data_IF_259157571351
#
_entry.id   IF_259157571351
#
_cell.length_a   1.000
_cell.length_b   1.000
_cell.length_c   1.000
_cell.angle_alpha   90.00
_cell.angle_beta   90.00
_cell.angle_gamma   90.00
#
_symmetry.space_group_name_H-M   'P 1'
#
loop_
_entity.id
_entity.type
_entity.pdbx_description
1 polymer ?
#
# COMPACT_ATOMS: atom_id res chain seq x y z
N UNK A 1 -29.64 8.91 -18.01
CA UNK A 1 -28.61 8.14 -18.35
C UNK A 1 -27.09 9.19 -18.86
N UNK A 2 -27.59 10.36 -19.46
CA UNK A 2 -26.45 11.04 -20.01
C UNK A 2 -25.70 11.80 -19.00
N UNK A 3 -25.99 11.67 -17.47
CA UNK A 3 -25.28 12.30 -16.57
C UNK A 3 -24.28 11.23 -15.75
N UNK A 4 -24.66 10.14 -16.13
CA UNK A 4 -23.57 8.71 -15.79
C UNK A 4 -22.64 8.83 -16.88
N UNK A 5 -22.87 9.50 -18.27
CA UNK A 5 -21.93 9.25 -19.36
C UNK A 5 -20.65 10.18 -18.90
N UNK A 6 -21.37 11.76 -18.08
CA UNK A 6 -20.45 12.87 -17.87
C UNK A 6 -19.96 12.62 -16.56
N UNK A 7 -20.18 11.98 -15.59
CA UNK A 7 -19.64 11.91 -14.70
C UNK A 7 -20.24 10.01 -14.23
N UNK A 8 -18.99 9.63 -14.19
CA UNK A 8 -19.56 8.00 -14.14
C UNK A 8 -19.08 7.63 -12.10
N UNK A 9 -18.58 8.68 -11.38
CA UNK A 9 -18.30 8.44 -10.58
C UNK A 9 -19.30 9.31 -9.17
N UNK A 10 -20.40 9.94 -9.83
CA UNK A 10 -21.70 10.17 -8.72
C UNK A 10 -22.21 9.38 -8.30
N UNK A 11 -21.81 9.93 -6.76
CA UNK A 11 -22.88 9.25 -5.64
C UNK A 11 -24.01 8.97 -5.74
N UNK A 12 -24.33 7.56 -5.25
CA UNK A 12 -25.63 6.91 -5.56
C UNK A 12 -26.98 7.60 -4.62
N UNK A 13 -26.64 8.53 -3.55
CA UNK A 13 -27.69 9.32 -2.95
C UNK A 13 -27.76 10.78 -4.02
N UNK A 14 -26.91 11.12 -4.72
CA UNK A 14 -26.84 12.54 -5.48
C UNK A 14 -28.14 12.14 -6.64
N UNK A 15 -27.63 10.61 -7.54
CA UNK A 15 -28.50 10.81 -8.61
C UNK A 15 -29.76 10.10 -8.05
N UNK A 16 -29.93 9.27 -6.77
CA UNK A 16 -31.49 9.63 -6.17
C UNK A 16 -32.57 10.30 -5.87
N UNK A 17 -31.38 11.63 -5.47
CA UNK A 17 -32.55 12.44 -5.55
C UNK A 17 -32.72 13.35 -7.07
N UNK A 18 -31.28 13.14 -7.56
CA UNK A 18 -32.08 13.74 -8.95
C UNK A 18 -33.13 12.86 -9.91
N UNK A 19 -33.08 11.61 -9.68
CA UNK A 19 -34.42 11.19 -10.55
C UNK A 19 -35.57 10.73 -9.74
N UNK A 20 -35.44 11.10 -8.11
CA UNK A 20 -36.69 11.55 -7.75
C UNK A 20 -37.59 12.82 -8.10
N UNK A 21 -36.54 13.72 -8.65
CA UNK A 21 -37.34 14.79 -9.00
C UNK A 21 -38.07 14.37 -10.51
N UNK A 22 -37.45 13.67 -10.80
CA UNK A 22 -37.83 13.05 -12.29
C UNK A 22 -39.34 11.80 -12.38
N UNK A 23 -39.45 11.77 -11.04
CA UNK A 23 -40.38 10.85 -10.74
C UNK A 23 -40.11 9.24 -10.57
N UNK A 24 -38.87 9.24 -10.24
CA UNK A 24 -38.84 7.89 -9.93
C UNK A 24 -39.26 7.51 -8.59
N UNK A 25 -39.60 5.97 -8.71
CA UNK A 25 -40.83 5.85 -7.52
C UNK A 25 -39.74 4.41 -6.85
N UNK A 26 -38.29 4.34 -7.15
CA UNK A 26 -37.46 3.28 -6.36
C UNK A 26 -36.65 4.20 -5.11
N UNK A 27 -36.29 2.81 -4.36
CA UNK A 27 -34.81 3.34 -3.24
C UNK A 27 -33.82 3.12 -4.14
N UNK A 28 -32.75 3.37 -3.06
CA UNK A 28 -31.41 3.56 -3.21
C UNK A 28 -30.85 2.04 -3.35
N UNK A 29 -31.47 1.18 -2.98
CA UNK A 29 -30.98 -0.42 -3.00
C UNK A 29 -31.19 -0.69 -4.71
N UNK A 30 -32.23 -0.17 -5.01
CA UNK A 30 -32.52 -0.66 -6.47
C UNK A 30 -31.78 0.32 -7.24
N UNK A 31 -31.44 1.32 -7.32
CA UNK A 31 -30.71 2.15 -7.35
C UNK A 31 -29.07 1.71 -8.08
N UNK A 32 -28.73 1.29 -6.67
CA UNK A 32 -27.13 0.87 -6.48
C UNK A 32 -27.53 -0.47 -7.21
N UNK A 33 -28.20 -1.55 -7.26
CA UNK A 33 -27.57 -2.39 -8.47
C UNK A 33 -27.92 -2.18 -9.06
N UNK A 34 -28.72 -1.28 -10.25
CA UNK A 34 -28.68 -1.09 -11.38
C UNK A 34 -27.32 -0.43 -11.64
N UNK A 35 -26.48 0.63 -10.81
CA UNK A 35 -25.86 1.24 -11.13
C UNK A 35 -24.50 0.23 -11.21
N UNK A 36 -24.00 -1.23 -9.96
CA UNK A 36 -23.57 -2.04 -10.31
C UNK A 36 -23.16 -2.29 -11.59
N UNK A 37 -24.35 -2.79 -12.58
CA UNK A 37 -24.33 -2.76 -13.92
C UNK A 37 -23.54 -2.35 -15.15
N UNK A 38 -23.98 -1.21 -14.79
CA UNK A 38 -23.98 0.02 -15.80
C UNK A 38 -22.39 0.68 -15.44
N UNK A 39 -22.07 0.51 -14.38
CA UNK A 39 -20.12 0.91 -13.67
C UNK A 39 -19.71 -0.01 -14.55
N UNK A 40 -18.48 0.09 -15.71
CA UNK A 40 -17.55 -0.88 -16.08
C UNK A 40 -16.93 -0.80 -14.60
N UNK A 41 -16.34 -1.92 -14.40
CA UNK A 41 -15.23 -2.40 -13.07
C UNK A 41 -13.81 -2.36 -13.53
N UNK A 42 -13.75 -0.90 -13.48
CA UNK A 42 -12.13 -0.24 -13.57
C UNK A 42 -11.28 -1.23 -12.84
N UNK A 43 -10.59 -1.99 -13.93
CA UNK A 43 -9.75 -2.67 -13.46
C UNK A 43 -8.47 -1.70 -12.79
N UNK A 44 -8.28 -2.11 -11.68
CA UNK A 44 -6.97 -1.54 -10.94
C UNK A 44 -5.30 -1.38 -11.73
N UNK A 45 -5.09 -0.50 -12.74
CA UNK A 45 -4.26 -0.57 -13.34
C UNK A 45 -2.82 -1.12 -12.16
N UNK A 46 -2.28 -1.98 -12.28
CA UNK A 46 -0.97 -2.42 -11.75
C UNK A 46 0.13 -1.86 -12.19
N UNK A 47 0.52 -0.43 -12.13
CA UNK A 47 1.55 -0.11 -12.18
C UNK A 47 2.97 -0.73 -11.81
N UNK A 48 3.97 -1.66 -12.33
CA UNK A 48 4.83 -2.16 -11.96
C UNK A 48 5.88 -0.98 -11.72
N UNK A 49 6.49 -0.69 -10.89
CA UNK A 49 7.63 0.19 -10.94
C UNK A 49 9.20 -0.20 -11.20
N UNK A 50 9.46 -0.28 -12.71
CA UNK A 50 10.61 -0.59 -12.78
C UNK A 50 12.10 0.46 -12.81
N UNK A 51 12.88 0.48 -11.79
CA UNK A 51 14.16 0.59 -11.44
C UNK A 51 15.35 -0.02 -12.07
N UNK A 52 16.56 1.05 -12.68
CA UNK A 52 17.81 0.40 -13.22
C UNK A 52 18.60 -0.25 -11.81
N UNK A 53 19.77 -0.93 -12.10
CA UNK A 53 20.46 -1.59 -10.95
C UNK A 53 21.26 -0.49 -10.40
N UNK A 54 20.76 -0.61 -9.44
CA UNK A 54 21.55 0.10 -7.62
C UNK A 54 21.24 1.50 -7.60
N UNK A 55 20.04 1.82 -8.25
CA UNK A 55 19.04 3.13 -8.43
C UNK A 55 18.60 3.45 -7.30
N UNK A 56 17.74 2.55 -6.74
CA UNK A 56 16.76 2.30 -5.59
C UNK A 56 16.72 1.74 -4.69
N UNK A 57 15.94 1.45 -3.30
CA UNK A 57 16.35 0.28 -2.63
C UNK A 57 14.41 0.94 -1.51
N UNK A 58 13.85 -0.06 -1.13
CA UNK A 58 12.92 0.43 -0.45
C UNK A 58 13.19 -0.39 1.05
N UNK A 59 12.54 0.45 2.03
CA UNK A 59 12.93 0.26 3.47
C UNK A 59 11.53 0.03 4.25
N UNK A 60 11.34 -0.50 4.80
CA UNK A 60 9.94 -1.24 5.83
C UNK A 60 10.42 -1.64 6.68
N UNK A 61 9.62 -1.38 8.45
CA UNK A 61 9.12 -2.03 9.54
C UNK A 61 8.24 -2.86 9.18
N UNK A 62 8.46 -4.45 10.01
CA UNK A 62 7.28 -5.12 10.15
C UNK A 62 7.65 -5.43 11.55
N UNK A 63 6.31 -5.66 12.39
CA UNK A 63 6.00 -6.60 13.57
C UNK A 63 5.79 -7.38 13.68
N UNK A 64 6.83 -8.27 14.15
CA UNK A 64 7.19 -9.37 13.84
C UNK A 64 6.48 -10.79 15.28
N UNK A 65 5.27 -9.55 16.31
CA UNK A 65 4.79 -10.70 17.36
C UNK A 65 6.36 -9.93 18.55
N UNK A 66 6.04 -10.40 19.30
CA UNK A 66 6.90 -10.68 21.29
C UNK A 66 7.62 -12.20 21.17
N UNK A 67 8.81 -11.89 21.51
CA UNK A 67 9.56 -12.55 22.34
C UNK A 67 10.41 -12.66 23.62
N UNK A 68 10.92 -13.33 24.38
CA UNK A 68 11.10 -13.64 25.92
C UNK A 68 12.58 -13.76 25.84
N UNK A 69 12.84 -12.63 26.42
CA UNK A 69 14.46 -11.88 26.42
C UNK A 69 14.89 -12.48 28.15
N UNK A 70 15.28 -13.21 28.63
CA UNK A 70 15.65 -13.28 29.92
C UNK A 70 14.31 -13.92 30.82
N UNK A 71 13.92 -12.50 31.63
CA UNK A 71 12.17 -12.66 32.71
C UNK A 71 11.46 -11.63 31.64
N UNK A 72 11.72 -10.85 30.37
CA UNK A 72 11.10 -9.84 30.66
C UNK A 72 10.58 -10.51 28.39
N UNK A 73 9.31 -10.11 28.66
CA UNK A 73 8.69 -10.04 26.99
C UNK A 73 8.81 -8.68 26.21
N UNK A 74 9.30 -8.62 25.38
CA UNK A 74 9.83 -7.70 24.19
C UNK A 74 9.33 -7.68 22.95
N UNK A 75 8.84 -6.78 22.46
CA UNK A 75 8.81 -6.84 20.71
C UNK A 75 9.65 -7.08 20.06
N UNK A 76 9.49 -7.75 18.61
CA UNK A 76 10.04 -8.40 17.80
C UNK A 76 9.71 -7.61 16.66
N UNK A 77 10.71 -6.73 15.64
CA UNK A 77 10.18 -6.02 14.98
C UNK A 77 11.40 -7.04 13.94
N UNK A 78 10.74 -6.55 12.13
CA UNK A 78 12.56 -6.82 11.02
C UNK A 78 12.42 -5.48 10.46
N UNK A 79 13.60 -5.37 10.33
CA UNK A 79 14.07 -4.40 9.43
C UNK A 79 13.71 -4.59 8.12
N UNK A 80 13.22 -4.54 7.06
CA UNK A 80 13.34 -5.09 5.74
C UNK A 80 13.85 -3.93 4.50
N UNK A 81 14.86 -4.65 3.78
CA UNK A 81 15.17 -3.51 3.02
C UNK A 81 15.67 -4.25 1.21
N UNK A 82 14.50 -3.79 0.09
CA UNK A 82 14.61 -4.38 -0.96
C UNK A 82 15.30 -3.85 -1.82
N UNK A 83 16.11 -4.21 -2.99
CA UNK A 83 16.58 -3.99 -4.12
C UNK A 83 15.34 -3.81 -5.00
N UNK A 84 15.29 -2.47 -5.78
CA UNK A 84 13.96 -2.22 -6.54
C UNK A 84 14.70 -2.92 -8.17
N UNK A 85 15.51 -3.37 -8.77
CA UNK A 85 15.67 -3.70 -9.75
C UNK A 85 15.33 -5.23 -9.56
N UNK A 86 16.97 -6.05 -8.58
CA UNK A 86 17.08 -7.17 -8.49
C UNK A 86 15.71 -8.29 -7.79
N UNK A 87 14.95 -7.09 -6.87
CA UNK A 87 14.54 -7.54 -5.97
C UNK A 87 15.35 -8.19 -4.90
N UNK A 88 16.36 -8.19 -4.68
CA UNK A 88 17.23 -8.75 -3.10
C UNK A 88 17.02 -8.33 -2.02
N UNK A 89 16.66 -9.35 -1.13
CA UNK A 89 15.94 -8.69 0.13
C UNK A 89 17.30 -8.82 1.44
N UNK A 90 17.13 -7.70 2.35
CA UNK A 90 17.92 -8.01 3.16
C UNK A 90 16.66 -8.02 4.30
N UNK A 91 16.89 -8.72 5.40
CA UNK A 91 16.05 -8.77 6.38
C UNK A 91 16.90 -9.07 7.87
N UNK A 92 16.75 -7.82 9.19
CA UNK A 92 17.23 -8.03 10.30
C UNK A 92 16.47 -8.00 11.12
N UNK A 93 16.28 -9.11 12.46
CA UNK A 93 15.43 -8.34 12.98
C UNK A 93 16.22 -7.67 14.34
N UNK A 94 15.40 -7.26 15.43
CA UNK A 94 16.31 -6.25 16.29
C UNK A 94 14.56 -6.18 17.45
N UNK A 95 14.95 -5.68 18.62
CA UNK A 95 14.02 -5.58 19.69
C UNK A 95 14.06 -4.11 19.84
N UNK A 96 14.01 -3.53 19.27
CA UNK A 96 13.59 -2.03 18.84
C UNK A 96 13.64 -1.34 17.81
N UNK A 97 13.02 -0.38 17.42
CA UNK A 97 12.88 0.69 16.25
C UNK A 97 13.35 1.88 16.40
N UNK A 98 14.49 1.89 17.32
CA UNK A 98 15.21 3.23 17.65
C UNK A 98 16.16 3.85 16.48
N UNK A 99 16.35 5.19 16.57
CA UNK A 99 17.25 5.55 15.72
C UNK A 99 18.96 4.73 15.31
N UNK A 100 18.88 4.17 16.36
CA UNK A 100 20.88 3.46 16.60
C UNK A 100 20.71 2.13 15.65
N UNK A 101 19.31 1.68 16.10
CA UNK A 101 18.81 0.29 15.59
C UNK A 101 18.74 0.37 14.44
N UNK A 102 17.77 1.56 13.53
CA UNK A 102 17.80 1.99 12.15
C UNK A 102 18.75 1.59 11.42
N UNK A 103 20.16 3.09 11.67
CA UNK A 103 21.09 3.38 11.34
C UNK A 103 21.92 2.29 10.96
N UNK A 104 22.40 1.34 11.92
CA UNK A 104 23.11 -0.01 12.00
C UNK A 104 22.22 -1.03 10.98
N UNK A 105 20.88 -1.39 10.94
CA UNK A 105 20.60 -2.02 9.99
C UNK A 105 20.36 -1.70 8.34
N UNK A 106 20.67 -0.05 8.31
CA UNK A 106 21.36 0.19 7.01
C UNK A 106 22.41 0.06 6.89
N UNK A 107 23.60 0.37 7.55
CA UNK A 107 25.16 -0.29 7.90
C UNK A 107 25.04 -1.63 7.57
N UNK A 108 24.51 -2.86 7.66
CA UNK A 108 24.74 -4.31 7.95
C UNK A 108 23.94 -4.56 6.21
N UNK A 109 22.92 -3.64 6.03
CA UNK A 109 22.03 -4.12 4.70
C UNK A 109 23.62 -3.91 3.18
N UNK A 110 23.98 -2.93 3.74
CA UNK A 110 25.02 -2.09 2.43
C UNK A 110 26.57 -3.07 2.49
N UNK A 111 26.67 -3.17 3.55
CA UNK A 111 27.82 -4.08 3.50
C UNK A 111 27.83 -5.61 3.54
N UNK A 112 26.22 -6.30 3.71
CA UNK A 112 25.60 -7.78 2.85
C UNK A 112 25.26 -7.12 1.69
N UNK A 113 25.36 -6.12 0.90
CA UNK A 113 24.97 -6.06 -0.46
C UNK A 113 26.45 -5.93 -1.64
N UNK A 114 27.22 -5.28 -0.25
CA UNK A 114 29.19 -4.97 -1.12
C UNK A 114 28.65 -3.31 -1.68
N UNK A 115 27.47 -2.45 -1.63
CA UNK A 115 27.00 -1.20 -2.08
C UNK A 115 25.84 -0.83 -1.75
N UNK A 116 25.96 0.93 -2.15
CA UNK A 116 24.80 1.85 -1.53
C UNK A 116 23.89 2.14 -2.74
N UNK A 117 22.62 1.69 -2.56
CA UNK A 117 21.75 2.40 -3.66
C UNK A 117 21.83 4.34 -3.60
N UNK A 118 21.47 4.76 -4.70
CA UNK A 118 21.40 5.92 -5.01
C UNK A 118 20.33 6.51 -3.85
N UNK A 119 18.85 6.05 -4.10
CA UNK A 119 17.90 6.11 -3.63
C UNK A 119 17.20 5.00 -2.48
N UNK A 120 17.08 5.74 -1.26
CA UNK A 120 15.98 4.86 -0.34
C UNK A 120 14.55 5.23 -0.42
N UNK A 121 13.63 4.50 -0.36
CA UNK A 121 11.83 4.82 -0.24
C UNK A 121 11.62 4.75 1.03
N UNK A 122 11.43 4.88 1.97
CA UNK A 122 11.01 4.59 3.26
C UNK A 122 9.01 4.97 3.58
#
# INVERSE_FOLDING_TARGET
>A
MDRLAAHPHLPGPVLLRELRQQGFPGGLRILQRHLRRLREKVKPVFLRIETPPGQQAQCDWAHCGSVVVGKSRRNLSAFVMVLGYSRFMYVEFTLSQCLEDFIQCHLNAFHAWGGVPLKILY
#
